data_IF_101299215878
#
_entry.id   IF_101299215878
#
_cell.length_a   1.000
_cell.length_b   1.000
_cell.length_c   1.000
_cell.angle_alpha   90.00
_cell.angle_beta   90.00
_cell.angle_gamma   90.00
#
_symmetry.space_group_name_H-M   'P 1'
#
loop_
_entity.id
_entity.type
_entity.pdbx_description
1 polymer ?
#
# COMPACT_ATOMS: atom_id res chain seq x y z
N UNK A 1 -33.28 -27.92 28.00
CA UNK A 1 -33.37 -26.54 28.02
C UNK A 1 -32.59 -26.26 26.18
N UNK A 2 -33.62 -26.25 25.48
CA UNK A 2 -32.60 -26.15 24.07
C UNK A 2 -32.36 -24.73 23.87
N UNK A 3 -31.46 -24.23 23.40
CA UNK A 3 -30.61 -23.21 22.83
C UNK A 3 -31.51 -22.70 21.77
N UNK A 4 -32.33 -21.75 21.38
CA UNK A 4 -32.70 -21.23 20.46
C UNK A 4 -31.70 -20.40 20.17
N UNK A 5 -31.37 -20.87 18.63
CA UNK A 5 -31.00 -20.11 17.98
C UNK A 5 -31.66 -19.05 17.06
N UNK A 6 -31.27 -17.55 17.23
CA UNK A 6 -32.03 -16.26 16.85
C UNK A 6 -31.75 -15.96 15.59
N UNK A 7 -32.73 -15.83 15.21
CA UNK A 7 -33.44 -15.97 13.48
C UNK A 7 -32.73 -15.00 12.60
N UNK A 8 -31.57 -13.87 13.25
CA UNK A 8 -30.50 -13.04 12.86
C UNK A 8 -29.86 -14.06 11.93
N UNK A 9 -29.60 -14.94 12.17
CA UNK A 9 -28.51 -15.80 11.42
C UNK A 9 -29.10 -15.76 9.86
N UNK A 10 -30.42 -15.29 9.44
CA UNK A 10 -31.09 -15.79 8.20
C UNK A 10 -30.96 -14.43 7.49
N UNK A 11 -30.37 -13.24 7.87
CA UNK A 11 -29.58 -12.14 6.89
C UNK A 11 -28.78 -11.97 6.20
N UNK A 12 -27.48 -13.29 6.94
CA UNK A 12 -26.31 -13.38 6.00
C UNK A 12 -26.24 -13.99 4.69
N UNK A 13 -27.76 -14.44 4.19
CA UNK A 13 -27.69 -15.42 2.93
C UNK A 13 -28.35 -14.13 1.58
N UNK A 14 -28.28 -12.97 1.76
CA UNK A 14 -28.49 -12.42 0.38
C UNK A 14 -27.89 -12.30 -0.75
N UNK A 15 -28.37 -12.28 -1.52
CA UNK A 15 -27.34 -12.52 -3.07
C UNK A 15 -26.26 -11.78 -2.93
N UNK A 16 -26.67 -10.47 -2.28
CA UNK A 16 -25.74 -9.34 -2.27
C UNK A 16 -24.84 -9.84 -1.31
N UNK A 17 -25.32 -10.30 -0.19
CA UNK A 17 -24.09 -11.46 1.04
C UNK A 17 -23.09 -11.60 0.31
N UNK A 18 -23.94 -13.34 -0.49
CA UNK A 18 -22.85 -13.84 -1.13
C UNK A 18 -22.41 -13.16 -2.20
N UNK A 19 -22.32 -12.03 -3.12
CA UNK A 19 -21.65 -11.38 -3.64
C UNK A 19 -20.52 -11.20 -3.13
N UNK A 20 -20.55 -10.42 -1.95
CA UNK A 20 -19.74 -9.55 -1.24
C UNK A 20 -18.96 -10.63 -0.30
N UNK A 21 -19.54 -12.13 0.20
CA UNK A 21 -18.31 -13.26 0.49
C UNK A 21 -17.80 -13.62 -0.57
N UNK A 22 -18.17 -13.62 -2.17
CA UNK A 22 -17.66 -14.19 -3.16
C UNK A 22 -16.29 -13.10 -3.70
N UNK A 23 -17.00 -12.23 -3.35
CA UNK A 23 -16.03 -11.10 -3.88
C UNK A 23 -14.49 -11.39 -3.30
N UNK A 24 -14.76 -11.29 -1.98
CA UNK A 24 -13.72 -11.71 -0.42
C UNK A 24 -13.16 -13.18 -0.47
N UNK A 25 -14.10 -14.17 -1.32
CA UNK A 25 -13.63 -15.35 -1.40
C UNK A 25 -12.61 -15.59 -2.89
N UNK A 26 -13.44 -14.90 -3.91
CA UNK A 26 -12.14 -14.85 -5.25
C UNK A 26 -11.21 -14.52 -4.78
N UNK A 27 -10.00 -15.61 -4.62
CA UNK A 27 -8.55 -14.95 -4.63
C UNK A 27 -8.45 -14.07 -5.78
N UNK A 28 -8.28 -12.44 -5.36
CA UNK A 28 -7.58 -11.84 -5.60
C UNK A 28 -5.55 -12.33 -5.60
N UNK A 29 -5.28 -12.45 -6.55
CA UNK A 29 -3.72 -13.37 -6.38
C UNK A 29 -3.33 -13.01 -5.86
N UNK A 30 -2.67 -13.89 -4.85
CA UNK A 30 -1.69 -13.66 -3.92
C UNK A 30 -0.73 -12.45 -4.10
N UNK A 31 -0.43 -12.34 -5.45
CA UNK A 31 0.90 -11.40 -6.11
C UNK A 31 0.00 -9.94 -6.16
N UNK A 32 -1.30 -9.96 -6.40
CA UNK A 32 -2.28 -8.87 -6.64
C UNK A 32 -2.34 -8.03 -4.92
N UNK A 33 -2.28 -8.67 -4.29
CA UNK A 33 -2.48 -8.03 -2.73
C UNK A 33 -1.29 -8.14 -2.45
N UNK A 34 -0.30 -8.40 -2.32
CA UNK A 34 1.09 -8.19 -1.71
C UNK A 34 1.92 -7.08 -3.09
N UNK A 35 1.23 -6.92 -4.30
CA UNK A 35 1.89 -5.98 -4.92
C UNK A 35 0.92 -4.78 -4.48
N UNK A 36 -0.48 -4.71 -4.75
CA UNK A 36 -1.76 -3.61 -3.56
C UNK A 36 -0.88 -3.01 -2.48
N UNK A 37 -0.23 -3.80 -1.59
CA UNK A 37 -0.13 -3.56 -0.64
C UNK A 37 1.55 -2.66 -0.46
N UNK A 38 2.46 -3.32 -1.33
CA UNK A 38 4.14 -2.73 -1.26
C UNK A 38 3.41 -1.29 -2.25
N UNK A 39 2.39 -1.25 -3.18
CA UNK A 39 2.67 -0.11 -3.48
C UNK A 39 1.82 0.90 -2.38
N UNK A 40 0.85 0.70 -1.32
CA UNK A 40 -0.06 1.47 -0.65
C UNK A 40 1.66 2.19 0.11
N UNK A 41 2.34 0.98 0.93
CA UNK A 41 3.50 1.65 1.70
C UNK A 41 4.36 2.50 0.68
N UNK A 42 4.72 2.70 0.01
CA UNK A 42 4.99 3.53 -0.86
C UNK A 42 4.46 4.55 -1.68
N UNK A 43 3.55 4.28 -1.67
CA UNK A 43 2.45 5.73 -1.55
C UNK A 43 2.73 6.69 -0.33
N UNK A 44 2.91 5.61 0.64
CA UNK A 44 2.67 6.16 2.08
C UNK A 44 4.47 7.18 2.02
N UNK A 45 5.02 6.19 1.51
CA UNK A 45 6.48 6.67 1.41
C UNK A 45 6.48 8.29 0.56
N UNK A 46 6.04 8.42 -0.40
CA UNK A 46 5.69 9.47 -1.24
C UNK A 46 4.89 10.79 -0.53
N UNK A 47 3.83 10.34 -0.51
CA UNK A 47 3.16 11.50 0.44
C UNK A 47 3.73 12.22 1.96
N UNK A 48 4.90 11.51 2.11
CA UNK A 48 5.34 11.80 3.76
C UNK A 48 6.08 13.25 3.26
N UNK A 49 6.25 14.29 4.07
CA UNK A 49 7.56 15.09 4.18
C UNK A 49 8.90 14.79 4.16
N UNK A 50 10.01 14.99 3.49
CA UNK A 50 11.37 14.93 3.93
C UNK A 50 11.91 15.13 4.85
N UNK A 51 11.41 15.93 6.10
CA UNK A 51 11.30 15.93 7.22
C UNK A 51 10.94 14.92 8.22
N UNK A 52 9.85 14.19 8.00
CA UNK A 52 9.33 13.03 8.84
C UNK A 52 9.87 11.79 8.21
N UNK A 53 10.45 11.93 7.18
CA UNK A 53 11.55 10.26 6.73
C UNK A 53 12.24 11.04 6.79
N UNK A 54 13.28 11.78 7.00
CA UNK A 54 14.67 11.72 7.67
C UNK A 54 14.16 11.44 9.76
N UNK A 55 13.49 11.96 10.06
CA UNK A 55 13.50 11.45 11.49
C UNK A 55 13.06 9.99 11.54
N UNK A 56 12.14 9.26 10.42
CA UNK A 56 11.76 7.52 10.58
C UNK A 56 13.35 7.02 10.61
N UNK A 57 14.22 7.53 9.70
CA UNK A 57 15.43 6.62 9.17
C UNK A 57 16.31 6.53 10.20
N UNK A 58 16.05 8.08 11.01
CA UNK A 58 17.38 8.22 12.20
C UNK A 58 16.62 7.62 13.33
N UNK A 59 15.95 7.44 13.45
CA UNK A 59 15.06 6.37 14.71
C UNK A 59 15.32 4.95 14.14
N UNK A 60 14.87 4.83 13.50
CA UNK A 60 14.72 3.19 12.82
C UNK A 60 16.14 2.62 12.57
N UNK A 61 16.69 3.82 12.34
CA UNK A 61 18.36 3.00 11.98
C UNK A 61 19.41 3.29 13.05
N UNK A 62 19.73 4.58 13.56
CA UNK A 62 20.39 4.98 14.61
C UNK A 62 20.01 5.15 15.93
N UNK A 63 18.26 4.96 16.23
CA UNK A 63 17.98 5.25 17.13
C UNK A 63 17.77 6.40 17.97
N UNK A 64 17.95 7.41 16.80
CA UNK A 64 18.16 8.69 18.12
C UNK A 64 16.84 9.75 17.13
N UNK A 65 16.45 10.64 17.79
CA UNK A 65 15.57 11.76 17.06
C UNK A 65 16.52 12.30 16.40
N UNK A 66 15.80 12.90 15.14
CA UNK A 66 16.12 14.16 14.24
C UNK A 66 16.81 15.37 14.85
N UNK A 67 16.89 15.64 15.87
CA UNK A 67 17.12 16.75 16.76
C UNK A 67 18.74 16.83 16.93
N UNK A 68 18.71 15.21 17.72
CA UNK A 68 20.37 15.53 18.02
C UNK A 68 21.34 14.76 16.98
N UNK A 69 20.42 14.76 15.67
CA UNK A 69 21.47 14.30 14.62
C UNK A 69 22.06 15.94 13.85
N UNK A 70 23.49 15.84 13.91
CA UNK A 70 24.24 17.10 13.26
C UNK A 70 23.77 17.01 11.68
N UNK A 71 23.99 18.46 11.39
CA UNK A 71 23.49 18.84 9.83
C UNK A 71 23.61 18.27 8.92
N UNK A 72 25.43 17.70 8.90
CA UNK A 72 26.16 17.26 8.14
C UNK A 72 26.05 16.14 7.82
N UNK A 73 25.09 14.58 8.74
CA UNK A 73 24.40 13.78 8.80
C UNK A 73 23.25 13.20 7.67
N UNK A 74 22.70 14.73 7.93
CA UNK A 74 21.35 14.25 7.38
C UNK A 74 21.33 14.05 5.69
N UNK A 75 20.14 12.89 6.04
CA UNK A 75 20.71 12.02 4.49
C UNK A 75 19.43 13.20 3.34
N UNK A 76 20.14 13.16 2.16
CA UNK A 76 19.40 13.57 0.83
C UNK A 76 18.09 12.62 0.51
N UNK A 77 16.87 13.24 -0.11
CA UNK A 77 15.49 12.23 -0.48
C UNK A 77 16.12 11.49 -1.09
N UNK A 78 17.04 11.25 -2.14
CA UNK A 78 17.29 10.18 -3.08
C UNK A 78 17.87 9.21 -2.33
N UNK A 79 19.11 9.69 -1.05
CA UNK A 79 19.61 8.27 0.01
C UNK A 79 18.54 7.63 0.67
N UNK A 80 17.46 8.41 1.45
CA UNK A 80 16.63 7.56 2.20
C UNK A 80 15.20 7.11 0.86
N UNK A 81 14.82 7.28 -0.15
CA UNK A 81 14.15 6.50 -0.75
C UNK A 81 15.21 5.39 -1.59
N UNK A 82 16.40 5.24 -1.47
CA UNK A 82 17.28 4.26 -2.19
C UNK A 82 17.22 2.97 -0.85
N UNK A 83 17.06 3.09 0.75
CA UNK A 83 16.87 2.93 2.04
C UNK A 83 15.50 2.68 1.91
N UNK A 84 14.53 3.01 1.60
CA UNK A 84 13.47 2.60 1.35
C UNK A 84 13.00 1.44 0.57
N UNK A 85 13.92 1.36 -1.11
CA UNK A 85 13.50 0.40 -1.75
C UNK A 85 14.27 -0.73 -1.13
N UNK A 86 15.21 -0.99 -0.60
CA UNK A 86 15.86 -2.08 0.41
C UNK A 86 15.24 -2.78 1.22
N UNK A 87 14.47 -2.30 2.31
CA UNK A 87 13.31 -2.45 3.05
C UNK A 87 12.26 -3.72 2.47
N UNK A 88 12.81 -4.48 3.07
CA UNK A 88 11.45 -6.15 2.97
C UNK A 88 9.98 -5.33 3.11
N UNK A 89 9.21 -6.01 2.89
CA UNK A 89 8.00 -5.44 3.03
C UNK A 89 7.71 -5.35 4.45
N UNK A 90 7.55 -6.40 5.00
CA UNK A 90 7.52 -6.79 6.44
C UNK A 90 8.20 -5.36 7.61
N UNK A 91 9.15 -4.91 7.32
CA UNK A 91 9.68 -3.84 8.21
C UNK A 91 9.01 -2.85 7.78
N UNK A 92 8.76 -2.46 6.08
CA UNK A 92 7.97 -1.73 5.58
C UNK A 92 6.93 -1.04 7.08
N UNK A 93 5.95 -2.42 6.37
CA UNK A 93 4.84 -2.36 7.00
C UNK A 93 4.91 -2.21 8.79
N UNK A 94 6.18 -2.67 9.43
CA UNK A 94 6.48 -2.23 10.79
C UNK A 94 6.44 -0.62 11.40
N UNK A 95 7.46 -0.56 10.45
CA UNK A 95 7.89 1.38 10.52
C UNK A 95 6.44 2.23 10.07
N UNK A 96 5.76 1.83 9.23
CA UNK A 96 4.36 2.34 8.78
C UNK A 96 3.23 1.92 9.87
N UNK A 97 3.31 1.09 10.47
CA UNK A 97 1.88 1.19 11.68
C UNK A 97 2.95 1.78 13.13
N UNK A 98 3.97 1.59 13.11
CA UNK A 98 4.89 2.11 14.37
C UNK A 98 4.38 3.70 14.10
N UNK A 99 4.64 4.32 13.01
CA UNK A 99 4.93 5.64 12.56
C UNK A 99 3.03 6.33 12.67
N UNK A 100 2.38 5.49 12.27
CA UNK A 100 0.88 6.23 12.12
C UNK A 100 0.13 5.98 13.46
N UNK A 101 0.83 5.21 14.30
CA UNK A 101 0.04 4.97 15.51
C UNK A 101 0.52 6.39 16.52
N UNK A 102 1.82 6.91 15.55
CA UNK A 102 1.93 8.19 16.92
C UNK A 102 1.33 9.24 16.19
N UNK A 103 0.32 9.55 15.20
CA UNK A 103 -0.53 10.59 14.66
C UNK A 103 -2.12 10.51 15.26
N UNK A 104 -2.45 11.46 15.38
CA UNK A 104 -4.34 11.57 16.12
C UNK A 104 -5.04 11.06 15.09
N UNK A 105 -5.98 10.51 15.15
CA UNK A 105 -6.93 9.78 14.62
C UNK A 105 -7.25 10.95 12.87
N UNK A 106 -7.49 12.16 13.23
CA UNK A 106 -7.80 13.19 12.35
C UNK A 106 -7.07 13.02 11.15
N UNK A 107 -5.39 13.53 11.73
CA UNK A 107 -4.07 13.09 11.10
C UNK A 107 -3.85 12.21 10.12
N UNK A 108 -4.16 10.74 10.67
CA UNK A 108 -4.25 9.45 10.19
C UNK A 108 -5.07 9.75 9.29
N UNK A 109 -6.54 9.85 9.07
CA UNK A 109 -7.45 10.23 8.14
C UNK A 109 -7.20 10.61 6.61
N UNK A 110 -6.71 12.05 7.13
CA UNK A 110 -6.22 12.90 5.95
C UNK A 110 -4.77 12.20 5.49
N UNK A 111 -3.54 11.59 6.04
CA UNK A 111 -2.63 10.87 5.79
C UNK A 111 -2.72 9.84 4.74
N UNK A 112 -3.91 9.43 5.41
CA UNK A 112 -4.85 8.03 4.13
C UNK A 112 -5.51 8.29 3.15
N UNK A 113 -6.07 9.89 2.80
CA UNK A 113 -6.68 10.19 1.99
C UNK A 113 -5.84 9.67 0.92
N UNK A 114 -4.36 10.96 1.57
CA UNK A 114 -3.58 10.95 0.47
C UNK A 114 -2.91 10.64 -0.35
N UNK A 115 -2.55 8.76 0.63
CA UNK A 115 -2.59 7.65 0.40
C UNK A 115 -3.06 7.18 -0.60
N UNK A 116 -4.67 7.09 -0.53
CA UNK A 116 -5.05 6.26 -1.57
C UNK A 116 -5.70 6.96 -2.47
N UNK A 117 -5.23 8.66 -2.55
CA UNK A 117 -5.55 9.29 -4.18
C UNK A 117 -3.99 9.07 -4.62
N UNK A 118 -2.90 8.48 -4.26
CA UNK A 118 -1.88 8.21 -4.58
C UNK A 118 -1.95 6.71 -5.46
N UNK A 119 -2.00 6.13 -4.73
CA UNK A 119 -2.54 4.57 -5.26
C UNK A 119 -3.44 4.04 -6.26
N UNK A 120 -4.94 5.06 -6.27
CA UNK A 120 -5.85 5.05 -7.63
C UNK A 120 -4.78 5.67 -8.79
N UNK A 121 -3.97 6.49 -8.78
CA UNK A 121 -3.15 7.05 -9.67
C UNK A 121 -2.29 5.68 -10.35
N UNK A 122 -1.78 5.28 -9.84
CA UNK A 122 -0.40 4.42 -9.49
C UNK A 122 -1.23 3.20 -10.35
N UNK A 123 -2.71 2.81 -9.61
CA UNK A 123 -3.12 1.20 -10.36
C UNK A 123 -3.61 1.74 -11.91
N UNK A 124 -4.34 3.05 -12.07
CA UNK A 124 -4.59 3.66 -13.27
C UNK A 124 -3.40 3.33 -14.36
N UNK A 125 -2.54 4.05 -14.11
CA UNK A 125 -0.84 4.01 -14.89
C UNK A 125 -1.01 2.53 -15.29
N UNK A 126 -0.65 1.39 -13.86
CA UNK A 126 -0.77 -0.04 -14.72
C UNK A 126 -1.77 -0.53 -15.41
N UNK A 127 -2.93 -0.03 -15.43
CA UNK A 127 -3.85 -0.84 -15.95
C UNK A 127 -3.97 -0.07 -17.30
N UNK A 128 -3.68 1.51 -17.99
CA UNK A 128 -3.21 2.13 -18.90
C UNK A 128 -1.75 1.16 -19.73
N UNK A 129 -0.45 0.61 -18.79
CA UNK A 129 0.71 0.34 -19.15
C UNK A 129 0.01 -1.18 -19.65
N UNK A 130 -0.79 -1.99 -18.85
CA UNK A 130 -1.28 -3.30 -19.69
C UNK A 130 -1.88 -3.61 -20.54
N UNK A 131 -2.71 -2.48 -21.15
CA UNK A 131 -3.52 -2.50 -22.45
C UNK A 131 -2.68 -1.78 -23.44
N UNK A 132 -1.78 -1.34 -23.24
CA UNK A 132 -0.94 -0.51 -24.22
C UNK A 132 0.12 -2.15 -24.83
N UNK A 133 1.01 -3.23 -23.73
CA UNK A 133 1.96 -3.83 -24.07
C UNK A 133 0.60 -5.30 -24.55
N UNK A 134 -0.59 -4.97 -24.03
CA UNK A 134 -1.11 -6.29 -24.84
C UNK A 134 -1.71 -5.58 -26.21
N UNK A 135 -1.88 -4.74 -26.92
CA UNK A 135 -2.26 -4.07 -27.86
C UNK A 135 -0.54 -4.51 -28.69
N UNK A 136 0.22 -3.87 -28.55
CA UNK A 136 1.93 -4.16 -29.50
C UNK A 136 2.03 -6.11 -29.05
N UNK A 137 1.79 -6.24 -28.27
CA UNK A 137 1.52 -8.49 -28.31
C UNK A 137 0.87 -8.88 -29.17
N UNK A 138 -0.45 -8.20 -29.57
CA UNK A 138 -1.15 -8.52 -30.69
C UNK A 138 -1.33 -7.72 -31.82
N UNK A 139 -0.38 -6.82 -31.83
CA UNK A 139 0.11 -6.67 -33.08
C UNK A 139 1.34 -7.48 -33.79
N UNK A 140 2.25 -7.27 -33.15
CA UNK A 140 3.85 -8.61 -32.98
C UNK A 140 2.91 -10.10 -33.89
N UNK A 141 1.80 -10.25 -33.20
CA UNK A 141 1.47 -11.62 -33.56
C UNK A 141 0.78 -12.02 -34.84
N UNK A 142 0.03 -10.66 -35.33
CA UNK A 142 -0.10 -10.47 -36.50
C UNK A 142 0.68 -10.55 -37.72
N UNK A 143 2.15 -9.33 -37.39
CA UNK A 143 2.88 -9.61 -38.27
C UNK A 143 3.61 -11.13 -38.73
N UNK A 144 3.92 -11.62 -37.73
CA UNK A 144 4.74 -13.13 -37.79
C UNK A 144 3.61 -13.95 -38.47
N UNK A 145 2.21 -13.89 -38.99
CA UNK A 145 1.66 -15.06 -39.30
C UNK A 145 1.16 -14.74 -40.87
N UNK A 146 2.33 -14.18 -41.19
CA UNK A 146 2.79 -14.30 -42.91
C UNK A 146 3.57 -15.23 -43.31
#
# INVERSE_FOLDING_TARGET
>A
MAKLRNAKSYYGNTAEARKRQRANLTPGNTWDKRHKKELRLNCWWEVMPLGNIQEIYEMYVNERVIKDTPKVEIKDEKYLDEWWEELTIEDKEWIYKWDMKAYLKEMQSKILKDIYKCLEKKIKKERELRKKIKKERGARKKVFRV
#
